data_IF_527238059532
#
_entry.id   IF_527238059532
#
_cell.length_a   1.000
_cell.length_b   1.000
_cell.length_c   1.000
_cell.angle_alpha   90.00
_cell.angle_beta   90.00
_cell.angle_gamma   90.00
#
_symmetry.space_group_name_H-M   'P 1'
#
loop_
_entity.id
_entity.type
_entity.pdbx_description
1 polymer ?
#
# COMPACT_ATOMS: atom_id res chain seq x y z
N UNK A 1 11.56 16.05 -8.72
CA UNK A 1 11.27 17.07 -7.43
C UNK A 1 12.04 16.49 -6.20
N UNK A 2 12.05 17.65 -5.17
CA UNK A 2 12.19 17.42 -3.89
C UNK A 2 11.24 16.84 -3.23
N UNK A 3 11.21 15.84 -2.20
CA UNK A 3 10.18 15.26 -1.19
C UNK A 3 9.39 15.87 -0.60
N UNK A 4 9.51 17.55 -0.43
CA UNK A 4 8.38 18.57 0.22
C UNK A 4 7.78 19.04 -0.91
N UNK A 5 8.01 18.99 -2.66
CA UNK A 5 7.32 19.49 -3.37
C UNK A 5 6.47 18.59 -3.93
N UNK A 6 6.75 17.29 -3.42
CA UNK A 6 6.18 15.85 -3.52
C UNK A 6 4.94 16.01 -3.04
N UNK A 7 5.28 16.01 -1.17
CA UNK A 7 4.28 15.92 -0.48
C UNK A 7 2.88 16.94 -0.44
N UNK A 8 3.54 18.37 -0.99
CA UNK A 8 2.01 19.80 -1.33
C UNK A 8 1.67 19.41 -2.79
N UNK A 9 1.74 18.36 -3.89
CA UNK A 9 1.37 18.82 -4.74
C UNK A 9 0.44 17.16 -4.65
N UNK A 10 1.09 15.74 -4.44
CA UNK A 10 0.50 14.98 -3.37
C UNK A 10 -1.04 15.18 -2.62
N UNK A 11 -0.70 16.28 -1.99
CA UNK A 11 -1.56 16.45 -1.08
C UNK A 11 -2.58 17.27 -2.01
N UNK A 12 -2.65 17.88 -2.89
CA UNK A 12 -3.38 18.85 -3.30
C UNK A 12 -4.05 17.76 -4.17
N UNK A 13 -3.27 17.00 -5.25
CA UNK A 13 -3.89 15.66 -5.84
C UNK A 13 -4.75 15.20 -4.71
N UNK A 14 -4.85 14.83 -3.71
CA UNK A 14 -5.59 14.00 -2.92
C UNK A 14 -7.32 14.64 -2.63
N UNK A 15 -6.82 15.82 -2.51
CA UNK A 15 -7.26 16.86 -2.25
C UNK A 15 -8.89 16.86 -3.07
N UNK A 16 -8.39 16.75 -4.56
CA UNK A 16 -9.05 17.23 -5.52
C UNK A 16 -9.99 15.93 -6.27
N UNK A 17 -9.18 15.20 -5.54
CA UNK A 17 -10.67 13.67 -5.56
C UNK A 17 -11.04 13.44 -4.44
N UNK A 18 -11.42 14.27 -3.24
CA UNK A 18 -12.32 14.04 -2.19
C UNK A 18 -11.41 13.20 -1.39
N UNK A 19 -10.08 12.92 -1.36
CA UNK A 19 -9.58 11.79 -0.26
C UNK A 19 -8.97 12.53 0.72
N UNK A 20 -8.95 12.44 2.03
CA UNK A 20 -8.48 13.36 3.25
C UNK A 20 -7.23 12.91 3.05
N UNK A 21 -6.50 13.49 2.55
CA UNK A 21 -4.52 12.99 2.73
C UNK A 21 -4.30 12.11 3.42
N UNK A 22 -3.60 11.27 3.53
CA UNK A 22 -2.90 10.13 4.19
C UNK A 22 -1.98 11.18 5.05
N UNK A 23 -1.55 12.02 5.67
CA UNK A 23 -1.24 12.08 6.06
C UNK A 23 -0.04 12.07 7.66
N UNK A 24 -0.01 11.05 7.62
CA UNK A 24 0.53 10.22 8.97
C UNK A 24 1.97 10.69 8.92
N UNK A 25 2.46 11.54 8.16
CA UNK A 25 4.02 12.11 8.06
C UNK A 25 4.27 14.04 8.60
N UNK A 26 4.47 13.94 9.67
CA UNK A 26 4.83 15.19 9.79
C UNK A 26 5.59 16.45 9.22
N UNK A 27 6.32 15.99 8.42
CA UNK A 27 7.02 16.68 7.60
C UNK A 27 6.28 16.52 5.90
N UNK A 28 5.40 15.97 5.87
CA UNK A 28 3.90 16.30 4.44
C UNK A 28 3.16 17.87 5.35
N UNK A 29 3.30 17.36 6.73
CA UNK A 29 2.78 18.57 7.14
C UNK A 29 3.08 20.37 7.16
N UNK A 30 4.20 19.98 7.38
CA UNK A 30 4.89 21.03 7.64
C UNK A 30 5.64 21.84 6.17
N UNK A 31 5.39 21.11 5.02
CA UNK A 31 5.67 21.31 3.57
C UNK A 31 4.61 22.13 3.15
N UNK A 32 3.60 21.27 3.55
CA UNK A 32 2.10 22.45 3.40
C UNK A 32 1.56 23.70 3.66
N UNK A 33 2.39 23.52 4.57
CA UNK A 33 2.35 25.67 5.60
C UNK A 33 3.98 26.51 5.15
N UNK A 34 4.86 25.80 4.14
CA UNK A 34 6.40 26.26 3.53
C UNK A 34 5.55 27.36 2.62
N UNK A 35 5.22 28.54 2.85
CA UNK A 35 4.98 29.76 1.94
C UNK A 35 5.93 29.56 0.24
N UNK A 36 7.42 29.51 0.67
CA UNK A 36 8.51 29.23 -0.24
C UNK A 36 8.34 28.14 -0.81
N UNK A 37 7.86 26.91 -0.54
CA UNK A 37 7.71 25.95 -1.37
C UNK A 37 6.75 25.96 -2.65
N UNK A 38 5.44 26.40 -1.51
CA UNK A 38 4.36 26.76 -2.55
C UNK A 38 4.44 27.91 -3.69
N UNK A 39 5.27 29.18 -3.37
CA UNK A 39 5.55 30.03 -4.70
C UNK A 39 6.37 29.37 -5.54
N UNK A 40 7.26 28.26 -5.30
CA UNK A 40 8.12 28.07 -5.82
C UNK A 40 6.81 27.44 -7.09
N UNK A 41 6.64 26.27 -6.70
CA UNK A 41 5.78 25.48 -7.18
C UNK A 41 4.34 26.24 -8.03
N UNK A 42 3.92 27.12 -7.88
CA UNK A 42 3.18 28.11 -8.58
C UNK A 42 4.03 29.04 -9.75
N UNK A 43 5.63 29.39 -9.32
CA UNK A 43 5.85 30.19 -10.58
C UNK A 43 6.81 28.70 -10.99
N UNK A 44 6.93 27.37 -10.87
CA UNK A 44 7.12 26.55 -12.09
C UNK A 44 5.93 25.95 -13.25
N UNK A 45 4.39 26.37 -12.31
CA UNK A 45 3.23 26.11 -13.42
C UNK A 45 2.77 24.58 -12.53
N UNK A 46 3.05 23.93 -11.30
CA UNK A 46 2.92 23.20 -10.94
C UNK A 46 1.53 23.42 -10.29
N UNK A 47 1.29 24.55 -9.63
CA UNK A 47 0.24 24.72 -9.14
C UNK A 47 -0.74 26.17 -9.73
N UNK A 48 -1.98 26.40 -9.79
CA UNK A 48 -2.90 27.28 -10.36
C UNK A 48 -2.68 28.36 -9.04
N UNK A 49 -2.25 29.87 -9.47
CA UNK A 49 -2.00 30.66 -8.30
C UNK A 49 -3.25 30.94 -7.85
N UNK A 50 -4.33 31.19 -8.88
CA UNK A 50 -5.69 31.83 -8.58
C UNK A 50 -6.50 30.79 -7.77
N UNK A 51 -6.82 29.37 -7.59
CA UNK A 51 -7.53 28.23 -7.44
C UNK A 51 -6.63 27.69 -6.59
N UNK A 52 -5.26 27.58 -6.18
CA UNK A 52 -4.71 27.06 -5.58
C UNK A 52 -4.45 25.33 -5.94
N UNK A 53 -5.17 25.30 -7.14
CA UNK A 53 -5.40 23.56 -7.63
C UNK A 53 -4.48 23.26 -8.29
N UNK A 54 -3.85 21.88 -8.13
CA UNK A 54 -2.81 21.48 -8.97
C UNK A 54 -3.38 21.14 -10.48
N UNK A 55 -1.92 21.27 -11.51
CA UNK A 55 -2.14 21.81 -12.83
C UNK A 55 -2.11 20.65 -13.45
N UNK A 56 -2.26 20.05 -14.61
CA UNK A 56 -1.80 18.85 -15.89
C UNK A 56 -0.05 19.02 -15.52
N UNK A 57 0.19 20.00 -15.40
CA UNK A 57 1.89 19.51 -15.55
C UNK A 57 2.31 19.47 -14.02
N UNK A 58 1.79 19.80 -13.12
CA UNK A 58 1.42 19.34 -11.64
C UNK A 58 1.31 17.83 -11.76
N UNK A 59 0.44 17.37 -12.35
CA UNK A 59 0.01 15.95 -11.92
C UNK A 59 0.99 15.11 -13.01
N UNK A 60 1.98 15.89 -14.29
CA UNK A 60 3.05 14.85 -15.38
C UNK A 60 4.06 14.82 -14.54
N UNK A 61 4.32 15.97 -13.43
CA UNK A 61 5.23 15.91 -12.48
C UNK A 61 5.25 14.67 -11.46
N UNK A 62 4.06 14.36 -10.78
CA UNK A 62 3.96 13.11 -10.33
C UNK A 62 3.86 11.68 -10.59
N UNK A 63 3.65 11.35 -12.03
CA UNK A 63 3.63 10.40 -12.94
C UNK A 63 4.97 9.40 -12.43
N UNK A 64 5.91 9.75 -12.43
CA UNK A 64 7.17 8.89 -12.39
C UNK A 64 7.14 8.43 -10.46
N UNK A 65 6.29 8.78 -9.65
CA UNK A 65 5.77 7.92 -8.06
C UNK A 65 4.80 6.98 -8.34
N UNK A 66 4.40 7.37 -9.54
CA UNK A 66 2.72 6.63 -9.66
C UNK A 66 2.88 4.92 -9.25
N UNK A 67 1.90 4.70 -8.42
CA UNK A 67 1.65 3.07 -7.78
C UNK A 67 1.18 2.25 -9.10
N UNK A 68 1.81 1.10 -9.76
CA UNK A 68 1.35 0.82 -10.74
C UNK A 68 0.40 -0.09 -10.40
N UNK A 69 0.72 -1.16 -9.36
CA UNK A 69 0.34 -1.92 -9.25
C UNK A 69 0.40 -2.66 -7.73
N UNK A 70 -0.55 -3.70 -7.14
CA UNK A 70 -0.25 -4.52 -5.82
C UNK A 70 -0.29 -5.94 -6.01
N UNK A 71 0.75 -6.18 -5.10
CA UNK A 71 0.88 -8.11 -4.77
C UNK A 71 0.12 -7.94 -3.55
N UNK A 72 -0.67 -9.19 -3.18
CA UNK A 72 -1.19 -9.30 -1.78
C UNK A 72 -0.48 -11.31 -1.94
N UNK A 73 -0.05 -10.79 -0.71
CA UNK A 73 0.04 -12.41 -0.35
C UNK A 73 -0.84 -12.93 0.60
N UNK A 74 -1.26 -14.10 -0.06
CA UNK A 74 -2.25 -15.14 0.75
C UNK A 74 -2.48 -16.22 0.71
N UNK A 75 -0.81 -16.98 0.31
CA UNK A 75 -0.56 -18.77 0.69
C UNK A 75 -0.81 -19.21 1.39
N UNK A 76 -0.14 -18.71 2.64
CA UNK A 76 0.29 -19.27 3.90
C UNK A 76 -0.93 -20.24 4.38
N UNK A 77 -0.93 -21.14 5.55
CA UNK A 77 -1.64 -22.07 5.84
C UNK A 77 -2.19 -21.32 7.25
N UNK A 78 -1.68 -20.53 7.62
CA UNK A 78 -1.93 -19.84 9.39
C UNK A 78 -2.39 -21.11 10.08
N UNK A 79 -1.07 -21.63 9.90
CA UNK A 79 -1.35 -22.40 11.66
C UNK A 79 -1.43 -22.44 12.38
N UNK A 80 -0.71 -21.25 12.69
CA UNK A 80 -0.93 -20.42 14.46
C UNK A 80 -2.85 -20.46 14.61
N UNK A 81 -3.52 -20.25 13.44
CA UNK A 81 -4.93 -20.14 13.89
C UNK A 81 -5.75 -21.33 13.87
N UNK A 82 -5.50 -22.42 14.41
CA UNK A 82 -5.86 -23.51 14.08
C UNK A 82 -6.85 -23.93 15.52
N UNK A 83 -8.13 -23.71 15.37
CA UNK A 83 -9.11 -24.62 14.39
C UNK A 83 -9.28 -24.01 13.22
N UNK A 84 -9.71 -22.36 13.22
CA UNK A 84 -10.53 -21.83 12.19
C UNK A 84 -9.61 -21.69 10.93
N UNK A 85 -8.50 -21.39 11.32
CA UNK A 85 -7.33 -21.90 9.44
C UNK A 85 -8.02 -23.37 8.50
N UNK A 86 -8.33 -24.17 9.96
CA UNK A 86 -8.73 -25.52 9.27
C UNK A 86 -10.00 -25.53 8.32
N UNK A 87 -10.79 -24.18 8.78
CA UNK A 87 -12.18 -24.34 7.65
C UNK A 87 -12.15 -22.81 7.05
N UNK A 88 -11.28 -21.56 6.92
CA UNK A 88 -11.07 -20.89 5.87
C UNK A 88 -9.73 -20.51 6.03
N UNK A 89 -9.23 -20.12 5.20
CA UNK A 89 -7.69 -19.01 4.58
C UNK A 89 -8.06 -17.62 5.49
N UNK A 90 -6.64 -17.06 6.67
CA UNK A 90 -6.78 -16.21 7.20
C UNK A 90 -7.40 -14.86 6.59
N UNK A 91 -7.11 -14.71 5.51
CA UNK A 91 -7.55 -13.58 4.79
C UNK A 91 -8.98 -13.13 4.17
N UNK A 92 -9.57 -14.44 4.23
CA UNK A 92 -10.98 -14.89 3.75
C UNK A 92 -11.90 -14.80 5.43
N UNK A 93 -10.87 -14.29 7.04
CA UNK A 93 -11.78 -14.21 8.39
C UNK A 93 -12.26 -12.23 7.94
N UNK A 94 -13.76 -12.89 8.68
CA UNK A 94 -14.67 -11.03 8.63
C UNK A 94 -14.04 -10.49 9.96
N UNK A 95 -13.76 -9.53 10.01
CA UNK A 95 -13.29 -8.79 10.87
C UNK A 95 -14.65 -7.11 10.50
N UNK A 96 -15.75 -7.22 11.28
CA UNK A 96 -16.57 -5.86 11.73
C UNK A 96 -17.00 -6.07 10.39
N UNK A 97 -17.81 -7.23 9.76
CA UNK A 97 -18.66 -7.77 8.43
C UNK A 97 -17.75 -7.72 7.45
N UNK A 98 -16.51 -6.99 7.30
CA UNK A 98 -16.08 -7.41 6.06
C UNK A 98 -14.39 -8.68 6.00
N UNK A 99 -14.48 -9.12 5.12
CA UNK A 99 -13.24 -10.03 4.56
C UNK A 99 -12.38 -9.30 4.37
N UNK A 100 -10.81 -9.65 5.28
CA UNK A 100 -9.66 -9.07 4.81
C UNK A 100 -8.96 -8.65 4.03
N UNK A 101 -9.26 -9.19 3.30
CA UNK A 101 -8.71 -9.59 1.84
C UNK A 101 -9.35 -8.80 0.91
N UNK A 102 -10.56 -8.56 1.09
CA UNK A 102 -11.86 -7.92 0.40
C UNK A 102 -12.06 -6.09 0.86
N UNK A 103 -11.54 -6.13 1.79
CA UNK A 103 -11.36 -4.63 2.74
C UNK A 103 -10.13 -3.86 1.98
N UNK A 104 -9.00 -4.81 1.42
CA UNK A 104 -7.99 -4.33 1.14
C UNK A 104 -7.68 -4.23 0.00
N UNK A 105 -8.60 -4.90 -0.88
CA UNK A 105 -8.90 -4.91 -2.01
C UNK A 105 -9.26 -3.47 -2.54
N UNK A 106 -10.28 -3.11 -1.92
CA UNK A 106 -11.71 -1.80 -1.72
C UNK A 106 -10.69 -0.99 -1.23
N UNK A 107 -10.02 -0.53 -0.70
CA UNK A 107 -8.81 -0.01 -0.51
C UNK A 107 -7.64 0.68 -1.09
N UNK A 108 -7.22 -0.35 -2.30
CA UNK A 108 -6.39 -0.06 -2.92
C UNK A 108 -7.22 0.31 -4.16
N UNK A 109 -8.18 -0.32 -4.80
CA UNK A 109 -9.01 0.09 -5.85
C UNK A 109 -9.86 1.69 -5.67
N UNK A 110 -10.06 2.25 -4.36
CA UNK A 110 -10.27 3.59 -4.20
C UNK A 110 -9.25 4.37 -3.70
N UNK A 111 -8.01 3.49 -3.84
CA UNK A 111 -6.82 5.04 -3.98
C UNK A 111 -6.11 4.60 -5.75
N UNK A 112 -7.15 4.26 -6.75
CA UNK A 112 -6.49 4.14 -7.90
C UNK A 112 -5.57 3.00 -8.42
N UNK A 113 -5.65 2.14 -7.62
CA UNK A 113 -4.41 1.26 -7.90
C UNK A 113 -5.63 -0.46 -8.01
N UNK A 114 -5.97 -0.16 -9.68
CA UNK A 114 -6.85 -1.28 -10.19
C UNK A 114 -5.68 -2.39 -10.21
N UNK A 115 -4.88 -2.61 -10.97
CA UNK A 115 -4.04 -4.28 -11.21
C UNK A 115 -3.52 -4.47 -9.92
N UNK A 116 -4.23 -5.79 -9.32
CA UNK A 116 -4.02 -6.27 -8.30
C UNK A 116 -3.73 -7.79 -8.93
N UNK A 117 -2.60 -8.34 -7.98
CA UNK A 117 -2.66 -9.77 -8.27
C UNK A 117 -2.39 -9.99 -6.82
N UNK A 118 -3.25 -11.46 -6.72
CA UNK A 118 -3.00 -12.35 -5.37
C UNK A 118 -2.35 -13.60 -5.53
N UNK A 119 -0.99 -13.50 -4.78
CA UNK A 119 -0.20 -14.90 -4.56
C UNK A 119 -0.89 -15.76 -3.87
N UNK A 120 -1.95 -16.77 -4.43
CA UNK A 120 -2.40 -18.28 -3.28
C UNK A 120 -2.02 -18.88 -3.17
N UNK A 121 -2.09 -19.85 -2.21
CA UNK A 121 -1.45 -21.24 -2.21
C UNK A 121 -2.55 -22.58 -1.19
N UNK A 122 -2.47 -22.09 -0.02
CA UNK A 122 -4.11 -22.74 1.00
C UNK A 122 -4.94 -22.63 0.56
N UNK A 123 -5.93 -23.81 0.52
CA UNK A 123 -7.32 -23.26 -0.15
C UNK A 123 -7.73 -22.48 -0.58
N UNK A 124 -7.16 -22.49 -1.98
CA UNK A 124 -6.77 -21.53 -3.07
C UNK A 124 -8.17 -20.83 -3.96
N UNK A 125 -8.87 -22.03 -3.79
CA UNK A 125 -10.10 -22.43 -4.22
C UNK A 125 -11.05 -21.60 -3.48
N UNK A 126 -10.91 -21.19 -2.62
CA UNK A 126 -12.22 -20.26 -1.97
C UNK A 126 -11.74 -18.77 -2.28
N UNK A 127 -10.87 -18.39 -3.06
CA UNK A 127 -10.32 -17.04 -3.03
C UNK A 127 -10.43 -16.59 -4.87
N UNK A 128 -11.28 -18.20 -5.94
CA UNK A 128 -11.25 -17.62 -7.29
C UNK A 128 -12.89 -16.53 -7.03
N UNK A 129 -13.35 -16.50 -6.34
CA UNK A 129 -14.81 -15.72 -6.76
C UNK A 129 -14.04 -14.17 -7.02
N UNK A 130 -13.32 -13.67 -6.28
CA UNK A 130 -12.55 -12.39 -6.00
C UNK A 130 -12.28 -12.04 -7.72
N UNK A 131 -11.95 -12.79 -8.25
CA UNK A 131 -11.50 -12.42 -9.80
C UNK A 131 -12.84 -12.02 -10.45
N UNK A 132 -14.00 -12.47 -10.54
CA UNK A 132 -15.06 -12.23 -10.93
C UNK A 132 -15.92 -10.73 -10.09
N UNK A 133 -15.38 -10.73 -9.25
CA UNK A 133 -15.61 -9.88 -7.82
C UNK A 133 -14.51 -8.37 -8.13
N UNK A 134 -13.57 -8.42 -8.10
CA UNK A 134 -13.27 -7.40 -8.34
C UNK A 134 -11.31 -7.08 -9.17
N UNK A 135 -12.08 -8.27 -10.52
CA UNK A 135 -10.68 -7.84 -11.65
C UNK A 135 -9.44 -7.88 -10.57
N UNK A 136 -9.31 -9.01 -10.14
CA UNK A 136 -7.75 -9.15 -9.85
C UNK A 136 -7.39 -10.14 -10.45
N UNK A 137 -5.99 -10.90 -10.36
CA UNK A 137 -5.45 -11.35 -10.68
C UNK A 137 -4.99 -13.00 -10.21
N UNK A 138 -4.43 -13.87 -10.61
CA UNK A 138 -3.79 -15.07 -9.37
C UNK A 138 -2.32 -15.53 -9.90
N UNK A 139 -1.65 -15.50 -8.69
CA UNK A 139 -0.53 -16.09 -9.16
C UNK A 139 -0.54 -17.66 -8.19
N UNK A 140 -0.39 -18.85 -8.88
CA UNK A 140 -0.40 -19.83 -7.53
C UNK A 140 0.91 -20.28 -7.06
N UNK A 141 1.40 -20.33 -6.00
CA UNK A 141 2.25 -21.13 -5.08
C UNK A 141 2.02 -23.10 -4.42
N UNK A 142 2.43 -23.47 -5.36
CA UNK A 142 2.21 -24.54 -4.77
C UNK A 142 3.04 -25.12 -4.00
N UNK A 143 4.07 -24.78 -3.27
CA UNK A 143 5.20 -24.96 -2.47
C UNK A 143 5.36 -24.31 -1.16
N UNK A 144 3.78 -23.65 -0.89
CA UNK A 144 3.55 -22.86 0.35
C UNK A 144 3.38 -23.33 1.48
N UNK A 145 3.34 -24.51 1.45
CA UNK A 145 3.64 -25.62 2.71
C UNK A 145 4.91 -26.16 3.07
N UNK A 146 6.08 -25.60 1.85
CA UNK A 146 7.41 -25.68 2.01
C UNK A 146 8.76 -24.96 2.39
N UNK A 147 8.09 -23.76 1.66
CA UNK A 147 8.14 -22.52 1.71
C UNK A 147 8.00 -21.25 1.96
N UNK A 148 8.56 -20.17 2.35
CA UNK A 148 7.85 -18.97 3.08
C UNK A 148 7.47 -17.98 2.37
N UNK A 149 6.82 -16.72 3.01
CA UNK A 149 6.54 -15.49 2.13
C UNK A 149 7.79 -15.56 0.83
N UNK A 150 9.02 -15.69 0.90
CA UNK A 150 9.45 -15.41 0.30
C UNK A 150 9.51 -15.98 -1.04
N UNK A 151 8.96 -16.90 -1.03
CA UNK A 151 8.88 -18.07 -2.42
C UNK A 151 7.84 -16.97 -3.34
N UNK A 152 6.86 -16.75 -2.51
CA UNK A 152 5.18 -16.00 -2.67
C UNK A 152 5.76 -15.13 -3.73
N UNK A 153 6.42 -14.06 -3.09
CA UNK A 153 7.42 -12.95 -3.93
C UNK A 153 7.75 -12.96 -4.87
N UNK A 154 8.71 -14.34 -4.87
CA UNK A 154 9.68 -14.82 -6.17
C UNK A 154 8.66 -15.00 -6.97
N UNK A 155 7.53 -15.86 -6.89
CA UNK A 155 6.74 -16.12 -8.22
C UNK A 155 5.98 -14.49 -8.95
N UNK A 156 5.92 -13.87 -8.05
CA UNK A 156 5.79 -12.37 -8.36
C UNK A 156 6.42 -11.26 -8.98
N UNK A 157 7.93 -11.86 -8.93
CA UNK A 157 8.91 -10.81 -9.53
C UNK A 157 8.68 -10.23 -10.39
N UNK A 158 7.60 -10.81 -11.73
CA UNK A 158 7.95 -9.69 -12.98
C UNK A 158 6.83 -8.44 -12.33
N UNK A 159 6.15 -9.04 -11.83
CA UNK A 159 4.63 -7.93 -11.33
C UNK A 159 5.51 -6.59 -10.44
N UNK A 160 6.88 -7.06 -9.89
CA UNK A 160 7.46 -6.32 -8.90
C UNK A 160 7.84 -4.72 -10.10
N UNK A 161 7.34 -3.22 -9.41
CA UNK A 161 8.03 -2.27 -10.00
C UNK A 161 7.81 -1.09 -9.17
N UNK A 162 6.96 -0.30 -9.37
CA UNK A 162 6.28 0.57 -8.07
C UNK A 162 5.12 -0.13 -7.60
N UNK A 163 5.20 -0.84 -6.96
CA UNK A 163 4.39 -2.16 -6.41
C UNK A 163 4.23 -2.06 -4.87
N UNK A 164 2.64 -1.87 -4.39
CA UNK A 164 2.55 -2.58 -3.00
C UNK A 164 2.55 -3.99 -2.75
N UNK A 165 3.33 -4.30 -1.57
CA UNK A 165 3.09 -5.63 -1.51
C UNK A 165 2.77 -5.09 -0.15
N UNK A 166 1.19 -6.57 0.06
CA UNK A 166 0.63 -6.79 0.98
C UNK A 166 0.75 -7.88 1.76
N UNK A 167 0.08 -8.35 2.55
CA UNK A 167 -0.04 -9.57 3.22
C UNK A 167 -1.98 -9.81 3.85
N UNK A 168 -2.22 -10.82 3.17
CA UNK A 168 -3.96 -10.88 3.11
C UNK A 168 -4.35 -10.51 5.03
N UNK A 169 -3.92 -10.59 5.87
CA UNK A 169 -4.17 -10.65 7.12
C UNK A 169 -3.91 -9.16 8.06
N UNK A 170 -4.14 -8.57 7.52
CA UNK A 170 -3.75 -6.84 7.62
C UNK A 170 -5.21 -6.19 7.79
N UNK A 171 -5.84 -6.00 9.04
CA UNK A 171 -7.17 -4.76 8.74
C UNK A 171 -6.42 -3.35 9.07
N UNK A 172 -6.64 -2.65 7.63
CA UNK A 172 -6.34 -1.17 7.90
C UNK A 172 -7.69 -0.24 8.28
N UNK A 173 -7.57 0.25 9.58
CA UNK A 173 -8.96 1.08 9.97
C UNK A 173 -9.60 2.25 8.95
N UNK A 174 -8.42 3.16 8.38
CA UNK A 174 -8.29 3.82 7.25
C UNK A 174 -7.73 3.17 6.41
N UNK A 175 -7.86 4.29 4.85
CA UNK A 175 -7.50 3.54 4.04
C UNK A 175 -5.52 3.69 3.81
N UNK A 176 -4.60 3.24 3.99
CA UNK A 176 -3.30 3.72 3.94
C UNK A 176 -2.57 3.80 3.14
N UNK A 177 -3.35 3.80 1.63
CA UNK A 177 -2.86 3.21 0.52
C UNK A 177 -2.95 5.08 -0.60
N UNK A 178 -1.74 5.38 -1.27
CA UNK A 178 -1.79 6.11 -1.98
C UNK A 178 -1.44 6.41 -3.71
N UNK A 179 -2.16 6.72 -4.70
CA UNK A 179 -1.57 6.74 -6.01
C UNK A 179 -0.03 6.98 -6.42
N UNK A 180 0.41 7.69 -5.37
CA UNK A 180 1.97 8.11 -5.63
C UNK A 180 2.70 8.22 -4.57
N UNK A 181 3.94 7.36 -4.23
CA UNK A 181 4.47 7.31 -3.31
C UNK A 181 5.66 7.86 -3.59
N UNK A 182 6.53 8.70 -2.48
CA UNK A 182 8.28 9.45 -3.39
C UNK A 182 9.10 8.41 -3.14
N UNK A 183 9.08 7.27 -2.06
CA UNK A 183 10.21 6.41 -2.14
C UNK A 183 9.68 4.92 -1.58
N UNK A 184 10.17 4.16 -1.58
CA UNK A 184 10.21 2.47 -0.99
C UNK A 184 10.19 2.93 0.73
N UNK A 185 9.14 2.17 1.31
CA UNK A 185 9.30 1.98 2.31
C UNK A 185 8.71 1.09 3.09
N UNK A 186 8.83 0.69 4.31
CA UNK A 186 7.71 -0.49 4.99
C UNK A 186 7.21 -0.19 5.84
N UNK A 187 5.83 -0.68 6.07
CA UNK A 187 4.97 -0.17 6.98
C UNK A 187 4.91 -1.39 8.40
N UNK A 188 5.33 -0.62 9.29
CA UNK A 188 5.24 -1.44 10.67
C UNK A 188 4.74 -0.59 11.92
N UNK A 189 4.35 -1.26 13.46
CA UNK A 189 4.11 -0.66 14.29
C UNK A 189 5.51 -0.78 15.13
N UNK A 190 5.28 0.22 15.69
CA UNK A 190 6.07 0.18 17.42
C UNK A 190 5.60 -0.70 18.40
N UNK A 191 6.70 -1.99 18.69
CA UNK A 191 6.35 -2.75 19.80
C UNK A 191 7.83 -2.44 20.80
N UNK A 192 6.87 -2.74 22.43
CA UNK A 192 7.81 -2.56 23.70
C UNK A 192 7.97 -4.01 24.27
N UNK A 193 7.89 -5.46 22.96
CA UNK A 193 7.44 -6.90 23.91
C UNK A 193 8.53 -7.51 23.23
N UNK A 194 9.00 -8.92 24.05
CA UNK A 194 9.99 -9.67 23.00
C UNK A 194 8.82 -10.16 22.16
N UNK A 195 9.03 -10.44 21.19
CA UNK A 195 8.57 -10.57 19.46
C UNK A 195 9.32 -11.80 19.21
N UNK A 196 8.71 -12.68 18.22
CA UNK A 196 8.92 -13.86 17.45
C UNK A 196 9.21 -13.02 15.75
N UNK A 197 8.18 -12.13 15.84
CA UNK A 197 8.08 -11.61 14.72
C UNK A 197 9.34 -10.75 14.24
N UNK A 198 9.21 -10.45 12.49
CA UNK A 198 10.72 -9.70 12.46
C UNK A 198 10.37 -8.54 12.92
N UNK A 199 11.43 -7.79 13.74
CA UNK A 199 11.58 -6.09 13.76
C UNK A 199 13.10 -5.60 13.00
N UNK A 200 12.76 -4.31 13.22
CA UNK A 200 13.81 -3.76 12.47
C UNK A 200 13.82 -2.68 13.30
N UNK A 201 15.46 -2.34 13.31
CA UNK A 201 16.20 -0.85 14.04
C UNK A 201 15.64 0.21 13.63
N UNK A 202 15.62 1.01 13.52
CA UNK A 202 15.63 2.57 12.96
C UNK A 202 16.04 3.53 13.62
N UNK A 203 17.14 4.73 12.60
CA UNK A 203 17.37 5.90 13.01
C UNK A 203 16.34 6.64 13.88
N UNK A 204 16.94 8.19 13.86
CA UNK A 204 15.87 9.27 14.09
C UNK A 204 15.20 9.47 13.04
N UNK A 205 15.88 9.32 11.51
CA UNK A 205 14.86 9.67 10.15
C UNK A 205 13.94 8.64 9.80
N UNK A 206 14.07 8.12 10.66
CA UNK A 206 12.78 6.58 10.38
C UNK A 206 13.71 5.28 9.07
N UNK A 207 14.97 5.72 9.05
CA UNK A 207 15.66 4.64 8.23
C UNK A 207 16.00 3.00 8.85
N UNK A 208 15.87 2.22 8.41
CA UNK A 208 15.83 0.46 9.31
C UNK A 208 17.95 0.39 8.81
N UNK A 209 17.90 0.37 9.96
CA UNK A 209 19.80 0.01 10.24
C UNK A 209 19.74 -1.55 10.70
N UNK A 210 19.21 -1.78 10.97
CA UNK A 210 19.19 -3.45 11.27
C UNK A 210 17.79 -3.94 11.19
N UNK A 211 17.90 -5.62 11.12
CA UNK A 211 16.70 -6.23 10.74
C UNK A 211 17.25 -7.67 11.31
#
# INVERSE_FOLDING_TARGET
>A
MRKEEFYVLNSLYNGSIGRAGCTYDVEATKALNDTDIYNKLVKTGYIEKESGSITKTGLEALEPYRVNNAVILAAGASTRFIPLSLEQPKGLFEVKGERLIERQIKQLQDAGIKNITVVLGYKKEMFYYLEDKYGVKFIINDSFNIKNNIESLYLAKEELKNTYICVSDSYYIENPFNQYEYITYYSGYRGNLITEEIYADVDSDGKIVCM
#
